data_IF_687919008440
#
_entry.id   IF_687919008440
#
_cell.length_a   1.000
_cell.length_b   1.000
_cell.length_c   1.000
_cell.angle_alpha   90.00
_cell.angle_beta   90.00
_cell.angle_gamma   90.00
#
_symmetry.space_group_name_H-M   'P 1'
#
loop_
_entity.id
_entity.type
_entity.pdbx_description
1 polymer ?
#
# COMPACT_ATOMS: atom_id res chain seq x y z
N UNK A 1 8.05 0.23 -1.04
CA UNK A 1 6.58 -1.17 -1.23
C UNK A 1 6.29 -0.79 -2.91
N UNK A 2 5.89 0.73 -3.54
CA UNK A 2 5.31 0.91 -4.26
C UNK A 2 6.56 1.04 -5.39
N UNK A 3 7.47 1.48 -5.32
CA UNK A 3 8.97 1.09 -5.70
C UNK A 3 9.53 -0.02 -6.82
N UNK A 4 9.37 -1.31 -5.30
CA UNK A 4 9.55 -2.63 -5.41
C UNK A 4 8.02 -3.05 -6.79
N UNK A 5 7.17 -3.06 -6.07
CA UNK A 5 5.59 -3.91 -7.15
C UNK A 5 5.89 -3.09 -8.69
N UNK A 6 6.50 -1.74 -8.88
CA UNK A 6 6.73 -1.48 -9.56
C UNK A 6 8.14 -1.93 -10.85
N UNK A 7 9.18 -2.02 -10.22
CA UNK A 7 9.45 -2.80 -10.30
C UNK A 7 9.56 -4.11 -10.75
N UNK A 8 9.09 -5.35 -10.24
CA UNK A 8 8.88 -6.60 -10.38
C UNK A 8 7.77 -6.64 -11.57
N UNK A 9 6.62 -5.88 -11.99
CA UNK A 9 5.71 -5.71 -12.79
C UNK A 9 6.13 -4.94 -13.91
N UNK A 10 6.99 -4.14 -14.31
CA UNK A 10 7.97 -3.96 -15.11
C UNK A 10 8.76 -5.26 -16.21
N UNK A 11 9.34 -5.60 -14.80
CA UNK A 11 10.13 -7.00 -15.26
C UNK A 11 9.09 -8.14 -15.94
N UNK A 12 7.92 -8.13 -15.75
CA UNK A 12 7.57 -8.91 -16.28
C UNK A 12 6.07 -8.62 -17.08
N UNK A 13 6.53 -7.26 -17.86
CA UNK A 13 5.93 -6.89 -19.00
C UNK A 13 4.69 -6.03 -19.07
N UNK A 14 4.50 -5.58 -17.36
CA UNK A 14 3.48 -4.56 -17.36
C UNK A 14 4.25 -3.29 -17.92
N UNK A 15 3.09 -1.93 -18.03
CA UNK A 15 3.85 -0.91 -17.70
C UNK A 15 3.29 0.31 -17.09
N UNK A 16 3.73 0.69 -16.49
CA UNK A 16 3.39 1.90 -15.30
C UNK A 16 3.08 3.18 -16.17
N UNK A 17 1.94 4.12 -15.97
CA UNK A 17 2.06 5.54 -16.71
C UNK A 17 1.42 6.13 -15.49
N UNK A 18 1.20 7.30 -15.35
CA UNK A 18 0.67 8.47 -15.26
C UNK A 18 -0.62 8.49 -15.58
N UNK A 19 -1.79 8.68 -14.61
CA UNK A 19 -3.50 8.98 -15.18
C UNK A 19 -3.65 10.50 -14.78
N UNK A 20 -3.47 11.30 -15.94
CA UNK A 20 -3.60 12.56 -15.92
C UNK A 20 -5.26 12.60 -15.79
N UNK A 21 -6.31 11.90 -16.00
CA UNK A 21 -7.18 12.25 -16.37
C UNK A 21 -8.63 12.54 -15.51
N UNK A 22 -7.71 12.07 -14.17
CA UNK A 22 -8.56 11.82 -12.98
C UNK A 22 -8.02 13.27 -11.89
N UNK A 23 -6.82 14.11 -12.61
CA UNK A 23 -6.76 14.62 -11.40
C UNK A 23 -7.39 15.94 -11.12
N UNK A 24 -7.82 16.60 -10.13
CA UNK A 24 -8.59 17.65 -10.48
C UNK A 24 -7.88 19.28 -11.01
N UNK A 25 -8.48 19.85 -11.63
CA UNK A 25 -7.92 21.07 -12.61
C UNK A 25 -7.01 22.21 -11.54
N UNK A 26 -7.26 22.07 -9.97
CA UNK A 26 -5.71 22.55 -9.29
C UNK A 26 -4.81 21.75 -8.86
N UNK A 27 -4.56 20.46 -9.49
CA UNK A 27 -3.38 19.48 -8.89
C UNK A 27 -2.84 19.75 -10.54
N UNK A 28 -3.33 20.57 -11.30
CA UNK A 28 -2.74 20.28 -12.46
C UNK A 28 -1.40 20.96 -12.59
N UNK A 29 -1.30 21.91 -11.88
CA UNK A 29 -0.04 22.67 -10.79
C UNK A 29 1.46 22.08 -10.72
N UNK A 30 0.73 20.51 -10.24
CA UNK A 30 1.51 19.64 -9.55
C UNK A 30 2.17 18.39 -10.57
N UNK A 31 1.64 18.58 -11.44
CA UNK A 31 1.96 17.32 -12.42
C UNK A 31 3.22 17.29 -12.76
N UNK A 32 4.25 18.13 -12.70
CA UNK A 32 5.44 17.36 -13.15
C UNK A 32 5.80 17.10 -11.48
N UNK A 33 5.72 17.40 -10.57
CA UNK A 33 5.73 16.47 -9.16
C UNK A 33 5.57 15.21 -9.26
N UNK A 34 4.12 15.13 -10.07
CA UNK A 34 3.80 13.20 -10.20
C UNK A 34 4.55 12.48 -11.65
N UNK A 35 4.91 13.39 -12.60
CA UNK A 35 5.79 12.70 -13.76
C UNK A 35 7.08 12.64 -12.72
N UNK A 36 7.91 13.30 -12.38
CA UNK A 36 8.75 13.21 -11.54
C UNK A 36 9.13 11.77 -10.31
N UNK A 37 7.75 11.77 -9.93
CA UNK A 37 7.31 10.81 -8.61
C UNK A 37 7.29 9.50 -9.49
N UNK A 38 6.49 9.68 -10.59
CA UNK A 38 6.25 8.07 -11.53
C UNK A 38 7.86 7.84 -12.28
N UNK A 39 8.25 8.54 -12.83
CA UNK A 39 9.55 8.43 -13.70
C UNK A 39 11.05 7.83 -12.45
N UNK A 40 10.83 8.30 -11.22
CA UNK A 40 11.83 7.67 -9.98
C UNK A 40 11.22 6.11 -9.71
N UNK A 41 9.90 6.06 -9.83
CA UNK A 41 9.41 4.83 -9.40
C UNK A 41 9.75 3.90 -10.88
N UNK A 42 10.11 4.16 -12.04
CA UNK A 42 10.21 3.71 -12.90
C UNK A 42 12.06 3.06 -13.48
N UNK A 43 12.36 4.40 -12.46
CA UNK A 43 13.83 4.53 -12.56
C UNK A 43 14.90 3.57 -11.11
N UNK A 44 15.84 3.40 -11.03
CA UNK A 44 16.07 2.79 -9.71
C UNK A 44 16.76 3.94 -9.13
N UNK A 45 16.34 5.01 -9.12
CA UNK A 45 16.39 6.54 -8.06
C UNK A 45 15.62 6.45 -7.25
N UNK A 46 16.00 6.46 -5.92
CA UNK A 46 14.97 7.06 -4.77
C UNK A 46 14.31 8.02 -5.07
N UNK A 47 12.55 7.07 -4.74
CA UNK A 47 11.49 8.20 -5.16
C UNK A 47 11.12 9.42 -4.27
N UNK A 48 10.86 10.52 -4.46
CA UNK A 48 11.05 11.73 -3.31
C UNK A 48 9.42 11.65 -2.59
N UNK A 49 9.19 11.53 -1.32
CA UNK A 49 8.35 11.98 -0.56
C UNK A 49 7.30 12.97 -1.30
N UNK A 50 6.18 12.70 -1.76
CA UNK A 50 5.08 13.36 -2.45
C UNK A 50 4.41 13.95 -1.30
N UNK A 51 3.79 15.19 -1.52
CA UNK A 51 2.92 15.66 -0.56
C UNK A 51 1.60 15.81 -0.91
N UNK A 52 1.33 15.12 -2.31
CA UNK A 52 0.27 14.98 -3.08
C UNK A 52 0.09 13.31 -3.31
N UNK A 53 -1.31 13.32 -3.03
CA UNK A 53 -1.78 12.10 -3.78
C UNK A 53 -1.46 11.97 -4.90
N UNK A 54 -1.03 10.98 -5.76
CA UNK A 54 -0.96 10.24 -6.97
C UNK A 54 -1.48 9.42 -7.71
N UNK A 55 -2.05 9.75 -8.50
CA UNK A 55 -2.68 8.44 -9.65
C UNK A 55 -2.02 7.99 -10.78
N UNK A 56 -2.06 6.95 -10.73
CA UNK A 56 -1.55 5.73 -11.73
C UNK A 56 -2.23 4.56 -11.78
N UNK A 57 -1.99 4.27 -13.40
CA UNK A 57 -2.16 3.23 -13.49
C UNK A 57 -1.18 2.13 -14.48
N UNK A 58 -1.58 0.63 -14.18
CA UNK A 58 -1.27 -0.72 -14.13
C UNK A 58 -1.26 -0.25 -15.60
N UNK A 59 -0.79 -1.39 -16.79
CA UNK A 59 -1.09 -1.54 -17.80
C UNK A 59 -0.37 -2.84 -18.67
N UNK A 60 -1.40 -3.94 -19.40
CA UNK A 60 -0.55 -5.27 -19.55
C UNK A 60 -1.75 -5.19 -21.36
N UNK A 61 -0.25 -5.47 -22.44
CA UNK A 61 -1.07 -5.57 -23.28
C UNK A 61 -2.23 -4.30 -23.62
N UNK A 62 -1.55 -2.72 -23.73
CA UNK A 62 -2.36 -1.74 -24.09
C UNK A 62 -3.80 -1.65 -23.21
N UNK A 63 -4.04 -2.54 -22.27
CA UNK A 63 -5.46 -2.44 -21.90
C UNK A 63 -4.91 -2.28 -20.05
N UNK A 64 -5.66 -0.81 -19.55
CA UNK A 64 -5.40 -0.49 -17.73
C UNK A 64 -5.95 -2.15 -17.23
N UNK A 65 -4.95 -2.18 -16.89
CA UNK A 65 -5.81 -3.67 -15.66
C UNK A 65 -6.12 -3.17 -13.92
N UNK A 66 -5.46 -2.02 -13.58
CA UNK A 66 -5.83 -1.20 -12.40
C UNK A 66 -5.39 0.01 -12.51
N UNK A 67 -5.90 0.71 -11.98
CA UNK A 67 -5.53 2.41 -11.15
C UNK A 67 -4.92 2.15 -9.66
N UNK A 68 -3.92 2.81 -9.38
CA UNK A 68 -3.75 2.78 -8.16
C UNK A 68 -3.60 4.30 -7.29
N UNK A 69 -3.70 4.85 -6.47
CA UNK A 69 -3.72 6.25 -5.55
C UNK A 69 -2.59 5.41 -4.69
N UNK A 70 -1.65 6.53 -4.81
CA UNK A 70 -0.94 6.51 -3.77
C UNK A 70 -0.62 7.99 -2.97
N UNK A 71 -1.09 7.55 -1.71
CA UNK A 71 -1.46 8.58 -0.52
C UNK A 71 -0.36 8.97 0.00
N UNK A 72 0.33 10.35 0.98
CA UNK A 72 1.16 10.66 1.25
C UNK A 72 0.48 10.45 2.70
N UNK A 73 1.48 9.81 3.43
CA UNK A 73 1.10 9.69 4.95
C UNK A 73 0.58 10.49 5.65
N UNK A 74 0.70 11.79 5.88
CA UNK A 74 0.11 13.00 6.64
C UNK A 74 -1.54 13.17 5.87
N UNK A 75 -1.60 12.46 4.72
CA UNK A 75 -3.01 13.24 3.79
C UNK A 75 -4.33 12.47 4.64
N UNK A 76 -3.55 11.36 5.39
CA UNK A 76 -5.29 10.48 6.22
C UNK A 76 -5.18 11.43 7.18
N UNK A 77 -4.56 12.28 7.88
CA UNK A 77 -4.71 13.38 9.09
C UNK A 77 -5.64 14.43 8.68
N UNK A 78 -5.84 15.11 7.55
CA UNK A 78 -6.94 15.91 6.97
C UNK A 78 -7.75 15.38 6.23
N UNK A 79 -8.14 13.91 6.38
CA UNK A 79 -9.20 13.36 5.23
C UNK A 79 -10.49 13.58 6.32
N UNK A 80 -10.08 13.53 7.43
CA UNK A 80 -11.65 13.69 8.30
C UNK A 80 -11.33 14.89 8.89
N UNK A 81 -10.96 15.84 8.04
CA UNK A 81 -11.69 16.84 8.92
C UNK A 81 -12.78 17.81 8.07
N UNK A 82 -13.98 17.67 9.06
CA UNK A 82 -15.39 17.94 8.64
C UNK A 82 -15.41 19.31 6.98
N UNK A 83 -14.32 20.02 7.58
CA UNK A 83 -14.44 21.57 6.33
C UNK A 83 -13.80 21.68 5.23
N UNK A 84 -12.64 20.28 5.34
CA UNK A 84 -12.80 20.16 3.91
C UNK A 84 -12.83 18.64 2.98
N UNK A 85 -13.76 19.18 1.75
CA UNK A 85 -14.06 18.08 1.27
C UNK A 85 -12.65 16.87 0.65
N UNK A 86 -12.43 16.23 0.88
CA UNK A 86 -11.44 15.11 0.74
C UNK A 86 -11.23 14.30 0.07
N UNK A 87 -10.36 13.78 -1.17
CA UNK A 87 -10.52 13.27 -2.24
C UNK A 87 -10.75 11.58 -1.67
N UNK A 88 -10.25 11.56 -0.48
CA UNK A 88 -10.38 10.24 0.13
C UNK A 88 -11.72 9.69 0.07
N UNK A 89 -12.75 11.15 0.84
CA UNK A 89 -13.94 10.57 0.94
C UNK A 89 -14.89 10.13 -0.18
N UNK A 90 -14.33 11.36 -1.24
CA UNK A 90 -15.18 10.91 -2.84
C UNK A 90 -14.24 9.32 -3.40
N UNK A 91 -13.15 9.11 -2.74
CA UNK A 91 -12.74 7.69 -2.91
C UNK A 91 -13.56 6.45 -2.88
N UNK A 92 -13.56 6.50 -1.53
CA UNK A 92 -14.74 6.08 -0.28
C UNK A 92 -16.44 6.14 -0.86
N UNK A 93 -16.77 7.18 -1.06
CA UNK A 93 -18.43 6.83 -1.57
C UNK A 93 -18.47 6.41 -2.95
N UNK A 94 -17.48 6.09 -3.76
CA UNK A 94 -16.83 5.72 -5.24
C UNK A 94 -17.89 4.13 -5.05
N UNK A 95 -18.58 3.67 -6.21
CA UNK A 95 -19.54 2.22 -5.96
C UNK A 95 -18.00 1.84 -6.54
N UNK A 96 -17.06 2.43 -7.26
CA UNK A 96 -16.18 1.27 -7.96
C UNK A 96 -15.37 0.79 -6.72
N UNK A 97 -15.02 -1.14 -6.64
CA UNK A 97 -14.88 -2.13 -6.44
C UNK A 97 -12.92 -1.27 -6.05
N UNK A 98 -12.70 -1.74 -4.78
CA UNK A 98 -11.17 -1.39 -4.46
C UNK A 98 -10.54 -2.07 -3.60
N UNK A 99 -9.19 -1.75 -3.62
CA UNK A 99 -8.44 -2.76 -3.04
C UNK A 99 -7.64 -1.94 -2.41
N UNK A 100 -7.75 -2.23 -0.67
CA UNK A 100 -7.21 -1.27 0.47
C UNK A 100 -5.69 -2.02 0.66
N UNK A 101 -4.59 -1.25 0.62
CA UNK A 101 -3.42 -1.85 0.85
C UNK A 101 -2.59 -0.87 2.27
N UNK A 102 -2.80 -1.84 3.03
CA UNK A 102 -2.40 -1.12 4.83
C UNK A 102 -1.41 -1.63 4.95
N UNK A 103 0.04 -0.85 4.87
CA UNK A 103 1.68 -1.12 5.14
C UNK A 103 1.24 -0.92 6.86
N UNK A 104 1.94 -1.92 7.60
CA UNK A 104 2.13 -2.42 8.48
C UNK A 104 4.01 -2.29 8.34
N UNK A 105 4.48 -1.51 9.62
CA UNK A 105 5.78 -1.26 9.91
C UNK A 105 6.20 -2.23 11.42
N UNK A 106 7.02 -3.51 11.27
CA UNK A 106 6.72 -3.69 13.01
C UNK A 106 8.46 -3.41 13.32
N UNK A 107 9.16 -2.30 13.42
CA UNK A 107 9.96 -1.91 13.90
C UNK A 107 9.64 -1.05 14.72
N UNK A 108 10.40 -1.98 15.86
CA UNK A 108 9.98 -1.30 17.34
C UNK A 108 10.80 0.32 17.54
N UNK A 109 11.56 0.95 16.59
CA UNK A 109 11.57 2.22 17.02
C UNK A 109 10.24 3.14 16.64
N UNK A 110 9.44 2.74 16.00
CA UNK A 110 8.57 4.14 15.95
C UNK A 110 7.86 3.71 17.22
N UNK A 111 7.55 4.88 17.75
CA UNK A 111 7.51 5.14 19.21
C UNK A 111 5.79 4.54 19.39
N UNK A 112 5.22 4.04 20.42
CA UNK A 112 3.95 3.30 21.20
C UNK A 112 2.56 4.77 20.59
N UNK A 113 2.94 5.77 20.52
CA UNK A 113 2.18 7.01 20.07
C UNK A 113 1.95 6.77 18.59
N UNK A 114 2.59 6.57 17.70
CA UNK A 114 2.96 6.54 16.61
C UNK A 114 1.74 5.45 15.77
N UNK A 115 1.90 4.22 16.14
CA UNK A 115 1.23 3.12 15.85
C UNK A 115 0.14 3.23 16.70
N UNK A 116 -0.17 3.86 17.78
CA UNK A 116 -1.97 4.14 18.11
C UNK A 116 -2.33 5.16 17.34
N UNK A 117 -1.84 5.92 17.06
CA UNK A 117 -2.41 7.21 15.78
C UNK A 117 -2.64 6.59 14.78
N UNK A 118 -1.59 5.69 14.18
CA UNK A 118 -1.93 4.70 12.65
C UNK A 118 -2.57 4.15 13.09
N UNK A 119 -3.00 3.11 13.96
CA UNK A 119 -4.40 2.48 14.10
C UNK A 119 -5.72 2.93 14.32
N UNK A 120 -5.26 3.86 14.48
CA UNK A 120 -6.58 4.95 14.79
C UNK A 120 -6.96 4.96 13.49
N UNK A 121 -5.85 5.70 12.73
CA UNK A 121 -6.75 5.92 11.48
C UNK A 121 -7.00 5.06 10.41
N UNK A 122 -6.58 3.69 10.26
CA UNK A 122 -7.05 2.60 9.76
C UNK A 122 -8.55 2.20 9.93
N UNK A 123 -8.80 2.27 11.49
CA UNK A 123 -10.19 1.98 12.05
C UNK A 123 -11.20 3.23 11.55
N UNK A 124 -10.99 4.15 11.67
CA UNK A 124 -11.30 5.46 10.73
C UNK A 124 -11.98 5.00 9.42
N UNK A 125 -10.80 4.72 8.82
CA UNK A 125 -10.93 4.65 6.90
C UNK A 125 -11.66 3.05 6.82
N UNK A 126 -11.51 1.92 7.92
CA UNK A 126 -12.38 0.62 7.99
C UNK A 126 -13.42 1.06 8.28
N UNK A 127 -14.00 1.69 8.70
CA UNK A 127 -15.76 1.73 8.85
C UNK A 127 -16.63 2.74 7.53
N UNK A 128 -15.64 2.94 6.84
CA UNK A 128 -16.16 3.32 5.24
C UNK A 128 -15.72 2.45 4.32
N UNK A 129 -14.64 1.64 4.78
CA UNK A 129 -14.85 0.62 3.69
C UNK A 129 -16.21 -0.79 2.61
N UNK A 130 -16.06 -0.50 2.18
CA UNK A 130 -17.63 -1.46 1.44
C UNK A 130 -17.33 -2.73 1.52
N UNK A 131 -18.21 -3.79 2.08
CA UNK A 131 -17.97 -5.13 1.70
C UNK A 131 -17.34 -6.11 0.70
N UNK A 132 -17.90 -5.24 -0.57
CA UNK A 132 -17.40 -5.79 -2.00
C UNK A 132 -16.01 -5.27 -2.28
N UNK A 133 -15.13 -4.70 -1.09
CA UNK A 133 -13.63 -4.15 -1.41
C UNK A 133 -12.84 -5.47 -0.74
N UNK A 134 -11.50 -5.47 -1.50
CA UNK A 134 -10.70 -5.97 -1.02
C UNK A 134 -9.32 -5.21 0.23
N UNK A 135 -9.30 -6.13 1.09
CA UNK A 135 -8.19 -5.70 2.36
C UNK A 135 -7.11 -6.31 2.31
N UNK A 136 -5.75 -5.47 1.66
CA UNK A 136 -4.75 -6.38 2.30
C UNK A 136 -3.52 -5.74 3.16
N UNK A 137 -3.22 -6.34 4.17
CA UNK A 137 -2.20 -5.90 5.14
C UNK A 137 -1.15 -6.10 4.66
N UNK A 138 -0.14 -5.32 4.78
CA UNK A 138 1.43 -5.62 4.10
C UNK A 138 2.40 -5.14 4.91
N UNK A 139 2.39 -6.21 5.44
CA UNK A 139 4.04 -6.22 6.78
C UNK A 139 5.03 -5.54 5.68
N UNK A 140 5.68 -5.19 6.23
CA UNK A 140 6.90 -3.88 5.59
C UNK A 140 8.08 -4.57 6.45
N UNK A 141 9.13 -4.47 5.55
CA UNK A 141 10.56 -4.89 6.03
C UNK A 141 10.40 -6.23 6.30
N UNK A 142 10.61 -7.12 6.55
CA UNK A 142 10.14 -8.23 7.07
C UNK A 142 11.29 -8.77 6.84
N UNK A 143 11.99 -8.77 6.07
CA UNK A 143 13.41 -9.07 5.98
C UNK A 143 14.35 -8.92 7.42
N UNK A 144 13.96 -7.97 8.46
CA UNK A 144 14.20 -7.31 9.57
C UNK A 144 13.98 -8.21 10.81
N UNK A 145 13.15 -9.16 10.63
CA UNK A 145 12.08 -10.13 11.36
C UNK A 145 12.32 -11.87 11.06
N UNK A 146 13.19 -11.70 10.08
CA UNK A 146 12.65 -13.40 9.01
C UNK A 146 13.60 -13.92 10.38
N UNK A 147 14.13 -14.07 11.21
CA UNK A 147 14.29 -15.16 12.39
C UNK A 147 13.12 -15.26 12.90
N UNK A 148 12.19 -14.47 13.86
CA UNK A 148 11.57 -14.94 14.29
C UNK A 148 9.93 -14.87 13.67
N UNK A 149 9.56 -14.70 12.54
CA UNK A 149 8.37 -14.74 11.70
C UNK A 149 8.35 -15.50 10.49
N UNK A 150 8.61 -16.75 11.29
CA UNK A 150 8.39 -17.87 9.87
C UNK A 150 6.99 -17.82 9.84
N UNK A 151 5.79 -18.10 10.08
CA UNK A 151 4.73 -18.65 10.07
C UNK A 151 3.39 -17.76 9.56
N UNK A 152 2.27 -17.56 9.31
CA UNK A 152 1.53 -16.66 9.11
C UNK A 152 0.81 -16.46 10.45
N UNK A 153 0.87 -17.37 11.80
CA UNK A 153 0.32 -17.62 12.79
C UNK A 153 1.77 -16.13 13.64
N UNK A 154 2.51 -16.45 13.44
CA UNK A 154 3.51 -15.57 13.91
C UNK A 154 3.19 -13.88 13.25
N UNK A 155 3.11 -13.99 12.06
CA UNK A 155 2.68 -12.32 11.52
C UNK A 155 1.62 -12.19 12.22
N UNK A 156 0.62 -12.78 12.28
CA UNK A 156 -0.72 -12.10 13.21
C UNK A 156 -0.47 -11.83 14.64
N UNK A 157 0.25 -12.87 15.37
CA UNK A 157 0.48 -12.49 16.70
C UNK A 157 1.39 -11.23 16.41
N UNK A 158 2.23 -11.03 15.56
CA UNK A 158 3.20 -9.77 15.86
C UNK A 158 2.48 -8.37 15.25
N UNK A 159 1.34 -8.33 14.89
CA UNK A 159 0.73 -7.89 14.21
C UNK A 159 -0.23 -6.82 15.44
N UNK A 160 -0.77 -8.33 16.32
CA UNK A 160 -1.55 -7.92 17.46
C UNK A 160 -0.82 -7.42 18.60
N UNK A 161 0.61 -7.52 18.47
CA UNK A 161 1.41 -7.30 19.97
C UNK A 161 1.75 -5.58 19.54
N UNK A 162 1.78 -5.16 18.39
CA UNK A 162 2.51 -4.08 17.48
C UNK A 162 1.30 -2.71 17.49
N UNK A 163 0.20 -3.64 16.96
CA UNK A 163 -1.39 -3.08 16.01
C UNK A 163 -2.71 -3.76 16.63
N UNK A 164 -2.79 -3.54 17.66
CA UNK A 164 -3.70 -5.01 18.73
C UNK A 164 -5.03 -4.23 18.25
N UNK A 165 -5.34 -3.44 17.29
CA UNK A 165 -6.93 -2.80 16.94
C UNK A 165 -6.79 -2.88 15.72
N UNK A 166 -5.54 -3.43 14.68
CA UNK A 166 -5.91 -2.93 13.15
C UNK A 166 -6.24 -4.48 13.14
N UNK A 167 -6.30 -5.75 13.58
CA UNK A 167 -6.76 -6.95 13.30
C UNK A 167 -8.42 -7.38 13.53
N UNK A 168 -8.70 -6.08 14.55
CA UNK A 168 -10.23 -6.27 14.94
C UNK A 168 -10.86 -5.67 14.17
N UNK A 169 -10.58 -4.76 13.46
CA UNK A 169 -11.45 -3.67 12.00
C UNK A 169 -11.74 -4.70 11.28
N UNK A 170 -10.73 -5.49 10.84
CA UNK A 170 -11.42 -6.97 9.90
C UNK A 170 -11.50 -8.40 10.31
N UNK A 171 -11.83 -8.38 11.50
CA UNK A 171 -12.43 -9.85 12.13
C UNK A 171 -13.45 -10.17 11.47
N UNK A 172 -13.64 -11.40 10.75
CA UNK A 172 -14.71 -12.29 10.18
C UNK A 172 -15.90 -12.24 11.01
N UNK A 173 -16.95 -11.54 10.88
CA UNK A 173 -18.19 -12.12 11.52
C UNK A 173 -19.15 -12.73 11.02
N UNK A 174 -18.86 -13.69 10.08
CA UNK A 174 -19.57 -15.05 9.48
C UNK A 174 -19.03 -16.22 10.12
N UNK A 175 -19.63 -16.97 11.54
CA UNK A 175 -19.23 -17.78 12.43
C UNK A 175 -18.96 -18.93 11.70
N UNK A 176 -19.64 -19.71 10.53
CA UNK A 176 -18.99 -20.83 10.06
C UNK A 176 -17.14 -20.56 9.70
N UNK A 177 -17.43 -19.34 8.28
CA UNK A 177 -16.14 -19.03 7.81
C UNK A 177 -14.98 -18.53 8.36
N UNK A 178 -15.55 -18.05 10.05
CA UNK A 178 -14.41 -17.86 10.82
C UNK A 178 -13.44 -18.63 11.46
N UNK A 179 -13.95 -20.22 11.40
CA UNK A 179 -13.22 -21.27 11.84
C UNK A 179 -11.76 -21.48 10.49
N UNK A 180 -11.78 -20.99 9.67
CA UNK A 180 -10.45 -20.97 7.97
C UNK A 180 -10.09 -19.63 8.04
N UNK A 181 -11.09 -18.88 8.20
CA UNK A 181 -10.63 -17.43 8.04
C UNK A 181 -11.19 -16.05 8.96
N UNK A 182 -10.14 -16.27 9.58
CA UNK A 182 -10.68 -15.77 11.06
C UNK A 182 -10.58 -13.93 10.36
N UNK A 183 -10.14 -13.54 9.52
CA UNK A 183 -10.05 -12.10 8.88
C UNK A 183 -10.56 -12.23 7.74
N UNK A 184 -11.56 -10.86 7.17
CA UNK A 184 -11.63 -10.54 6.11
C UNK A 184 -10.75 -9.26 5.07
N UNK A 185 -9.68 -10.22 5.41
CA UNK A 185 -8.47 -9.38 4.69
C UNK A 185 -6.97 -10.56 4.86
N UNK A 186 -6.08 -10.23 3.46
CA UNK A 186 -5.36 -10.41 2.87
C UNK A 186 -4.07 -10.39 4.36
N UNK A 187 -2.99 -11.05 4.46
CA UNK A 187 -1.97 -10.65 5.29
C UNK A 187 -0.68 -10.60 5.08
N UNK A 188 -0.18 -10.22 4.22
CA UNK A 188 0.97 -10.47 3.19
C UNK A 188 2.59 -9.98 3.86
N UNK A 189 3.51 -11.03 4.06
CA UNK A 189 4.57 -10.20 4.00
C UNK A 189 5.49 -9.31 2.98
N UNK A 190 6.30 -8.82 3.21
CA UNK A 190 7.10 -7.69 2.34
C UNK A 190 8.51 -6.94 2.38
N UNK A 191 9.43 -7.23 1.51
CA UNK A 191 10.74 -6.30 1.73
C UNK A 191 10.46 -5.94 0.47
N UNK A 192 10.94 -4.58 0.41
CA UNK A 192 11.22 -3.34 -0.84
C UNK A 192 12.43 -3.42 -1.41
N UNK A 193 13.70 -4.43 -0.93
CA UNK A 193 15.17 -4.56 -1.21
C UNK A 193 15.64 -3.09 -0.93
N UNK A 194 16.79 -2.73 -0.79
CA UNK A 194 17.64 -1.56 -0.37
C UNK A 194 18.26 -0.74 -1.60
N UNK A 195 17.68 0.63 -1.01
CA UNK A 195 18.69 1.41 -1.78
C UNK A 195 20.36 1.67 -1.02
N UNK A 196 21.15 1.28 -2.18
CA UNK A 196 22.76 1.43 -2.09
C UNK A 196 23.33 2.43 -2.48
N UNK A 197 23.88 3.32 -1.69
CA UNK A 197 24.68 4.32 -2.69
C UNK A 197 26.34 3.77 -3.44
N UNK A 198 26.66 3.93 -4.59
CA UNK A 198 27.78 4.08 -5.48
C UNK A 198 28.51 4.86 -5.23
N UNK A 199 29.98 4.38 -5.05
CA UNK A 199 31.21 5.43 -5.10
C UNK A 199 30.89 6.70 -5.55
N UNK A 200 30.02 6.98 -6.82
CA UNK A 200 30.19 8.07 -7.07
C UNK A 200 28.62 8.79 -6.88
N UNK A 201 28.40 8.48 -5.31
CA UNK A 201 27.20 8.77 -4.27
C UNK A 201 26.16 9.11 -5.19
N UNK A 202 26.05 8.28 -6.00
CA UNK A 202 24.10 8.26 -6.64
C UNK A 202 23.85 6.81 -5.73
N UNK A 203 22.26 6.84 -5.36
CA UNK A 203 21.73 6.16 -4.64
C UNK A 203 20.92 4.90 -5.93
N UNK A 204 21.16 3.38 -5.86
CA UNK A 204 21.01 2.94 -6.58
C UNK A 204 20.06 1.91 -5.71
N UNK A 205 18.71 1.49 -6.24
CA UNK A 205 17.68 0.66 -6.01
C UNK A 205 18.41 -0.96 -6.36
N UNK A 206 18.84 -1.54 -5.37
CA UNK A 206 18.54 -3.11 -5.12
C UNK A 206 17.62 -3.76 -5.03
N UNK A 207 16.61 -4.70 -5.89
CA UNK A 207 15.42 -5.31 -5.22
C UNK A 207 15.97 -6.39 -4.66
N UNK A 208 15.32 -6.89 -3.50
CA UNK A 208 15.00 -7.77 -2.81
C UNK A 208 14.21 -9.15 -3.40
N UNK A 209 14.08 -10.16 -3.20
CA UNK A 209 13.11 -11.31 -3.60
C UNK A 209 12.20 -11.19 -4.15
N UNK A 210 11.94 -11.70 -5.89
CA UNK A 210 10.49 -11.67 -6.29
C UNK A 210 9.59 -12.42 -5.61
N UNK A 211 9.29 -12.97 -4.58
CA UNK A 211 8.37 -13.97 -4.15
C UNK A 211 7.66 -13.18 -2.93
N UNK A 212 8.40 -11.73 -2.95
CA UNK A 212 7.01 -10.90 -2.36
C UNK A 212 6.14 -10.11 -2.85
N UNK A 213 6.90 -9.49 -4.37
CA UNK A 213 6.26 -8.77 -5.12
C UNK A 213 4.75 -9.77 -5.83
N UNK A 214 5.68 -10.96 -5.92
CA UNK A 214 4.62 -11.97 -7.00
C UNK A 214 3.65 -12.61 -5.85
N UNK A 215 3.91 -12.26 -4.64
CA UNK A 215 2.36 -13.02 -3.69
C UNK A 215 2.11 -11.59 -3.42
N UNK A 216 1.98 -10.48 -3.82
CA UNK A 216 1.41 -9.34 -3.33
C UNK A 216 0.53 -9.27 -5.02
N UNK A 217 1.38 -8.91 -5.91
CA UNK A 217 0.15 -9.10 -6.78
C UNK A 217 -0.71 -10.24 -7.43
N UNK A 218 -0.16 -11.23 -6.74
CA UNK A 218 -1.36 -12.72 -6.73
C UNK A 218 -2.47 -12.35 -6.17
N UNK A 219 -1.96 -11.74 -4.56
CA UNK A 219 -3.54 -10.94 -4.40
C UNK A 219 -4.10 -10.31 -4.71
N UNK A 220 -3.81 -9.24 -5.28
CA UNK A 220 -4.22 -7.96 -5.99
C UNK A 220 -4.82 -8.54 -7.08
N UNK A 221 -4.43 -8.92 -7.82
CA UNK A 221 -5.06 -10.14 -8.99
C UNK A 221 -6.09 -11.01 -9.20
N UNK A 222 -6.11 -11.72 -8.38
CA UNK A 222 -7.41 -12.41 -7.74
C UNK A 222 -8.36 -11.46 -7.68
N UNK A 223 -8.36 -10.07 -7.39
CA UNK A 223 -9.73 -8.95 -7.09
C UNK A 223 -10.59 -8.98 -8.36
N UNK A 224 -9.95 -8.90 -9.67
CA UNK A 224 -10.41 -8.45 -11.21
C UNK A 224 -11.23 -9.57 -11.45
N UNK A 225 -11.03 -10.52 -11.07
CA UNK A 225 -12.03 -11.93 -11.38
C UNK A 225 -13.15 -12.24 -10.26
#
# INVERSE_FOLDING_TARGET
LLHRIVHYLRSNGFLLKLDMLFLPPHVIQYSNVCVEYMDALCTNCSPCATAIPVLGKIMYNSKTIVQFIDFPGNFLYDTFNPRKPSALKEILASSNKKIWLFLLDLDRLNGQFERTNYSERIREVAAHISSNDKIIIVINKIDMYSRSLKSKEDLIQAIYHQYPTVLNCFKNQNPITKLWRPFNCDIIPFTAGLFCRTYDNKEVFQPGLDTYPKQLWKSVSKSFR
#
